data_IF_742320270038
#
_entry.id   IF_742320270038
#
_cell.length_a   1.000
_cell.length_b   1.000
_cell.length_c   1.000
_cell.angle_alpha   90.00
_cell.angle_beta   90.00
_cell.angle_gamma   90.00
#
_symmetry.space_group_name_H-M   'P 1'
#
loop_
_entity.id
_entity.type
_entity.pdbx_description
1 polymer ?
#
# COMPACT_ATOMS: atom_id res chain seq x y z
N UNK A 1 44.25 49.44 38.24
CA UNK A 1 43.93 50.95 38.21
C UNK A 1 43.89 50.71 36.06
N UNK A 2 42.77 50.56 35.57
CA UNK A 2 41.17 51.23 35.91
C UNK A 2 40.37 50.09 35.21
N UNK A 3 38.96 49.93 34.85
CA UNK A 3 38.14 49.10 34.37
C UNK A 3 37.24 50.20 33.37
N UNK A 4 37.29 49.56 32.06
CA UNK A 4 36.67 49.83 31.35
C UNK A 4 35.52 49.14 30.95
N UNK A 5 33.86 48.95 31.03
CA UNK A 5 32.76 48.41 30.42
C UNK A 5 32.19 49.04 29.39
N UNK A 6 32.51 48.00 28.29
CA UNK A 6 31.68 48.27 27.14
C UNK A 6 30.05 47.65 27.23
N UNK A 7 29.20 48.30 27.00
CA UNK A 7 27.30 48.37 27.04
C UNK A 7 27.83 47.81 25.46
N UNK A 8 27.28 46.55 24.91
CA UNK A 8 27.03 46.35 23.60
C UNK A 8 25.73 46.61 23.43
N UNK A 9 24.82 47.12 22.51
CA UNK A 9 23.89 47.39 22.38
C UNK A 9 23.13 46.31 21.33
N UNK A 10 21.82 46.12 22.31
CA UNK A 10 21.07 44.83 21.21
C UNK A 10 20.01 45.40 20.04
N UNK A 11 20.53 45.33 19.51
CA UNK A 11 19.50 46.02 18.04
C UNK A 11 18.68 45.12 17.43
N UNK A 12 17.03 45.00 17.85
CA UNK A 12 16.03 44.05 17.20
C UNK A 12 16.08 44.45 15.93
N UNK A 13 16.11 43.88 14.66
CA UNK A 13 15.69 44.17 13.39
C UNK A 13 14.81 43.81 13.54
N UNK A 14 13.66 44.56 13.45
CA UNK A 14 12.58 44.32 13.07
C UNK A 14 12.14 44.09 11.51
N UNK A 15 11.99 43.10 11.37
CA UNK A 15 11.45 42.02 9.83
C UNK A 15 10.15 42.38 9.38
N UNK A 16 10.09 43.14 8.25
CA UNK A 16 8.53 43.41 7.62
C UNK A 16 8.27 42.21 6.82
N UNK A 17 6.78 41.71 6.88
CA UNK A 17 6.70 40.93 5.59
C UNK A 17 6.43 41.39 4.67
N UNK A 18 7.61 40.43 3.56
CA UNK A 18 7.58 40.94 2.22
C UNK A 18 6.45 39.97 1.13
N UNK A 19 5.02 41.06 0.66
CA UNK A 19 4.48 40.69 0.05
C UNK A 19 4.80 40.61 -1.16
N UNK A 20 4.94 39.35 -1.43
CA UNK A 20 4.56 38.46 -2.87
C UNK A 20 3.19 39.02 -4.17
N UNK A 21 3.31 39.90 -4.50
CA UNK A 21 2.00 40.37 -5.59
C UNK A 21 2.48 38.93 -6.86
N UNK A 22 1.79 38.35 -6.70
CA UNK A 22 1.22 37.39 -7.81
C UNK A 22 1.29 38.12 -8.96
N UNK A 23 2.10 37.97 -10.02
CA UNK A 23 1.70 38.15 -11.62
C UNK A 23 0.80 37.07 -12.03
N UNK A 24 -0.78 38.11 -12.38
CA UNK A 24 -1.40 37.71 -13.75
C UNK A 24 -1.09 37.23 -15.07
N UNK A 25 -1.33 36.06 -14.69
CA UNK A 25 -1.33 35.12 -16.14
C UNK A 25 -2.49 34.64 -17.15
N UNK A 26 -3.38 35.15 -17.64
CA UNK A 26 -4.95 35.40 -18.33
C UNK A 26 -4.63 33.86 -18.90
N UNK A 27 -5.24 33.02 -19.41
CA UNK A 27 -6.50 32.64 -20.11
C UNK A 27 -6.05 30.97 -20.18
N UNK A 28 -7.42 30.71 -20.51
CA UNK A 28 -7.68 29.52 -20.78
C UNK A 28 -7.11 27.85 -19.88
N UNK A 29 -8.06 27.82 -19.07
CA UNK A 29 -8.65 25.84 -19.16
C UNK A 29 -10.09 26.17 -17.92
N UNK A 30 -11.02 26.24 -18.14
CA UNK A 30 -12.11 26.11 -17.24
C UNK A 30 -12.38 24.86 -16.72
N UNK A 31 -11.63 24.53 -15.85
CA UNK A 31 -12.00 23.53 -15.22
C UNK A 31 -11.88 23.59 -14.05
N UNK A 32 -13.13 23.35 -12.72
CA UNK A 32 -13.29 23.79 -11.77
C UNK A 32 -12.05 22.65 -10.97
N UNK A 33 -11.11 23.44 -10.80
CA UNK A 33 -10.08 22.35 -9.85
C UNK A 33 -10.59 22.76 -8.76
N UNK A 34 -11.63 22.21 -7.89
CA UNK A 34 -12.22 22.03 -6.39
C UNK A 34 -10.64 21.64 -5.67
N UNK A 35 -9.56 22.51 -5.36
CA UNK A 35 -8.52 21.69 -4.30
C UNK A 35 -9.03 21.81 -3.07
N UNK A 36 -8.98 20.16 -2.58
CA UNK A 36 -9.37 20.53 -0.99
C UNK A 36 -7.88 20.96 -0.90
N UNK A 37 -8.17 21.92 0.12
CA UNK A 37 -6.50 22.05 0.85
C UNK A 37 -6.43 21.51 1.89
N UNK A 38 -5.57 20.59 1.33
CA UNK A 38 -4.86 19.29 2.54
C UNK A 38 -4.27 20.22 3.64
N UNK A 39 -4.70 20.34 4.59
CA UNK A 39 -4.13 20.80 5.94
C UNK A 39 -3.81 19.68 6.40
N UNK A 40 -2.72 19.70 6.55
CA UNK A 40 -1.39 18.67 7.27
C UNK A 40 -1.92 18.72 8.69
N UNK A 41 -2.23 17.32 9.07
CA UNK A 41 -2.65 16.87 10.66
C UNK A 41 -4.45 17.13 10.81
N UNK A 42 -5.59 17.64 9.63
CA UNK A 42 -6.40 17.30 9.55
C UNK A 42 -7.19 16.22 8.62
N UNK A 43 -7.67 15.17 8.96
CA UNK A 43 -8.20 14.36 8.04
C UNK A 43 -9.69 15.04 8.26
N UNK A 44 -10.19 14.96 6.92
CA UNK A 44 -11.47 15.04 6.57
C UNK A 44 -12.84 13.91 7.21
N UNK A 45 -13.98 14.61 7.50
CA UNK A 45 -14.69 13.66 8.07
C UNK A 45 -15.28 13.08 7.40
N UNK A 46 -15.68 11.37 7.38
CA UNK A 46 -16.55 11.01 6.70
C UNK A 46 -17.43 10.11 7.35
N UNK A 47 -18.46 9.71 6.67
CA UNK A 47 -19.81 8.55 7.09
C UNK A 47 -19.88 7.87 6.41
N UNK A 48 -20.39 6.69 6.57
CA UNK A 48 -20.68 5.70 5.62
C UNK A 48 -22.50 5.22 6.50
N UNK A 49 -23.25 5.14 5.22
CA UNK A 49 -24.97 5.09 5.27
C UNK A 49 -25.12 4.10 4.92
N UNK A 50 -26.11 3.54 4.96
CA UNK A 50 -26.49 2.12 3.88
C UNK A 50 -28.28 1.75 4.08
N UNK A 51 -29.06 1.69 3.34
CA UNK A 51 -30.48 1.65 3.27
C UNK A 51 -30.50 0.04 3.95
N UNK A 52 -31.77 -0.30 4.61
CA UNK A 52 -32.32 -1.50 4.79
C UNK A 52 -32.43 -2.35 3.72
N UNK A 53 -31.00 -3.48 3.82
CA UNK A 53 -31.45 -4.72 2.72
C UNK A 53 -30.21 -5.55 3.32
N UNK A 54 -30.96 -6.60 3.01
CA UNK A 54 -29.84 -8.29 3.52
C UNK A 54 -28.18 -7.53 2.73
N UNK A 55 -27.00 -8.17 3.61
CA UNK A 55 -25.88 -7.67 2.67
C UNK A 55 -25.38 -6.44 3.36
N UNK A 56 -26.31 -5.44 2.81
CA UNK A 56 -25.84 -3.96 3.23
C UNK A 56 -25.29 -3.73 4.99
N UNK A 57 -25.60 -4.28 5.61
CA UNK A 57 -24.34 -3.61 6.78
C UNK A 57 -23.55 -4.42 7.24
N UNK A 58 -22.70 -5.95 6.39
CA UNK A 58 -21.73 -6.09 5.86
C UNK A 58 -20.71 -5.44 5.27
N UNK A 59 -21.47 -4.62 4.55
CA UNK A 59 -20.78 -3.98 3.23
C UNK A 59 -20.32 -2.68 4.23
N UNK A 60 -20.92 -1.98 4.25
CA UNK A 60 -20.74 -0.88 5.59
C UNK A 60 -19.90 -1.11 5.67
N UNK A 61 -20.53 -2.45 7.14
CA UNK A 61 -18.77 -2.65 8.09
C UNK A 61 -17.94 -2.78 7.27
N UNK A 62 -17.37 -3.46 6.31
CA UNK A 62 -16.06 -3.54 5.36
C UNK A 62 -15.41 -2.12 4.42
N UNK A 63 -16.60 -1.60 4.29
CA UNK A 63 -16.44 -0.18 3.65
C UNK A 63 -15.76 0.38 4.84
N UNK A 64 -16.22 0.75 5.67
CA UNK A 64 -15.80 1.58 6.74
C UNK A 64 -14.75 1.63 7.24
N UNK A 65 -14.64 0.05 7.44
CA UNK A 65 -13.31 -0.04 7.70
C UNK A 65 -12.37 0.06 7.11
N UNK A 66 -12.43 -0.21 5.15
CA UNK A 66 -11.14 -0.29 4.43
C UNK A 66 -10.92 1.59 4.31
N UNK A 67 -12.21 2.29 4.80
CA UNK A 67 -11.89 3.75 5.03
C UNK A 67 -11.08 4.66 5.83
N UNK A 68 -11.46 3.26 6.96
CA UNK A 68 -10.48 4.08 8.48
C UNK A 68 -8.85 3.29 8.14
N UNK A 69 -8.92 2.44 7.41
CA UNK A 69 -7.48 1.76 6.94
C UNK A 69 -6.64 2.69 5.79
N UNK A 70 -7.25 3.45 5.14
CA UNK A 70 -6.86 4.14 4.17
C UNK A 70 -6.03 4.84 5.00
N UNK A 71 -6.40 5.46 6.25
CA UNK A 71 -5.68 7.13 6.90
C UNK A 71 -5.70 8.07 6.57
N UNK A 72 -6.44 8.69 5.56
CA UNK A 72 -7.13 9.84 4.53
C UNK A 72 -8.20 10.15 4.97
N UNK A 73 -8.86 9.72 6.10
CA UNK A 73 -10.45 9.88 6.73
C UNK A 73 -10.51 10.10 8.06
N UNK A 74 -11.42 11.01 8.65
CA UNK A 74 -11.89 10.24 10.13
C UNK A 74 -12.88 10.00 9.98
N UNK A 75 -13.24 8.43 10.41
CA UNK A 75 -14.42 7.87 10.39
C UNK A 75 -15.40 8.34 11.31
N UNK A 76 -16.49 8.52 10.63
CA UNK A 76 -17.47 9.41 11.78
C UNK A 76 -18.64 7.65 11.92
N UNK A 77 -18.35 7.54 13.32
CA UNK A 77 -19.46 6.30 13.49
C UNK A 77 -20.36 7.44 14.63
N UNK A 78 -21.73 6.57 13.93
CA UNK A 78 -23.01 7.24 14.63
C UNK A 78 -23.52 6.35 15.54
N UNK A 79 -23.41 7.14 16.61
CA UNK A 79 -24.52 6.10 18.16
C UNK A 79 -26.39 5.34 17.20
N UNK A 80 -25.95 4.46 17.60
CA UNK A 80 -27.67 3.35 16.95
C UNK A 80 -27.59 3.31 15.99
N UNK A 81 -26.11 2.83 14.93
CA UNK A 81 -25.96 2.87 13.64
C UNK A 81 -26.72 1.80 12.71
N UNK A 82 -27.89 0.97 13.63
CA UNK A 82 -28.65 -0.30 13.09
C UNK A 82 -30.21 0.77 12.69
N UNK A 83 -30.05 1.99 13.06
CA UNK A 83 -31.49 2.95 12.99
C UNK A 83 -31.08 4.29 11.73
N UNK A 84 -30.12 4.62 11.70
CA UNK A 84 -29.64 5.72 10.96
C UNK A 84 -30.20 5.53 9.28
N UNK A 85 -31.00 5.75 9.18
CA UNK A 85 -31.52 5.86 7.77
C UNK A 85 -31.08 7.11 7.17
N UNK A 86 -31.04 7.26 5.34
CA UNK A 86 -30.92 8.14 4.90
C UNK A 86 -31.43 9.20 5.11
N UNK A 87 -32.02 9.86 6.04
CA UNK A 87 -33.23 10.81 7.22
C UNK A 87 -32.92 11.97 5.67
N UNK A 88 -34.39 11.99 4.91
CA UNK A 88 -34.60 12.89 4.21
C UNK A 88 -34.49 14.38 4.93
N UNK A 89 -33.81 15.09 4.58
CA UNK A 89 -34.01 16.65 5.30
C UNK A 89 -35.41 16.75 5.95
N UNK A 90 -35.91 17.78 6.94
CA UNK A 90 -37.00 17.71 7.42
C UNK A 90 -37.63 18.69 6.29
N UNK A 91 -39.25 18.54 6.00
CA UNK A 91 -39.57 19.43 5.00
C UNK A 91 -39.37 19.22 3.59
N UNK A 92 -38.38 18.21 2.78
CA UNK A 92 -39.06 17.72 1.89
C UNK A 92 -39.78 17.24 1.37
N UNK A 93 -40.84 18.25 0.72
CA UNK A 93 -42.54 17.78 0.50
C UNK A 93 -41.89 17.00 -0.62
N UNK A 94 -42.92 15.74 -1.09
CA UNK A 94 -42.77 14.94 -1.98
C UNK A 94 -43.17 15.56 -3.13
N UNK A 95 -42.31 15.95 -4.27
CA UNK A 95 -43.06 16.23 -5.11
C UNK A 95 -44.04 15.78 -6.05
N UNK A 96 -45.05 16.54 -5.71
CA UNK A 96 -46.64 16.20 -6.27
C UNK A 96 -46.03 16.13 -7.69
N UNK A 97 -46.23 14.79 -8.18
CA UNK A 97 -46.78 14.98 -10.16
C UNK A 97 -47.81 14.58 -10.31
N UNK A 98 -48.53 15.28 -10.53
CA UNK A 98 -49.67 15.22 -11.82
C UNK A 98 -49.06 14.83 -12.88
N UNK A 99 -49.29 13.86 -13.68
CA UNK A 99 -48.82 13.46 -14.25
C UNK A 99 -48.89 12.02 -14.90
N UNK A 100 -50.48 11.56 -15.53
CA UNK A 100 -50.78 10.22 -15.57
C UNK A 100 -49.87 9.93 -16.87
N UNK A 101 -48.96 8.89 -16.57
CA UNK A 101 -48.29 8.15 -17.53
C UNK A 101 -47.23 7.13 -17.48
N UNK A 102 -47.81 5.61 -17.49
CA UNK A 102 -47.46 4.60 -18.00
C UNK A 102 -45.73 4.28 -17.29
N UNK A 103 -46.03 3.28 -16.51
CA UNK A 103 -45.15 2.51 -15.86
C UNK A 103 -43.72 1.79 -17.08
N UNK A 104 -42.42 2.83 -16.07
CA UNK A 104 -41.18 2.29 -16.66
C UNK A 104 -40.42 2.32 -15.05
N UNK A 105 -39.72 1.20 -14.61
CA UNK A 105 -39.30 1.26 -13.35
C UNK A 105 -38.73 2.11 -12.73
N UNK A 106 -39.07 2.24 -11.62
CA UNK A 106 -39.05 3.52 -10.92
C UNK A 106 -37.24 3.47 -10.35
N UNK A 107 -36.80 4.66 -10.72
CA UNK A 107 -35.29 4.56 -10.11
C UNK A 107 -35.89 5.45 -8.67
N UNK A 108 -35.07 4.87 -7.50
CA UNK A 108 -35.60 5.14 -6.16
C UNK A 108 -34.95 6.93 -6.44
N UNK A 109 -36.08 7.66 -6.05
CA UNK A 109 -35.95 9.02 -5.98
C UNK A 109 -34.80 9.35 -4.60
N UNK A 110 -33.78 9.58 -4.66
CA UNK A 110 -32.70 9.88 -3.88
C UNK A 110 -33.63 11.06 -3.22
N UNK A 111 -34.06 10.77 -1.89
CA UNK A 111 -34.35 11.46 -0.77
C UNK A 111 -32.94 12.45 -0.39
N UNK A 112 -33.35 13.52 0.12
CA UNK A 112 -32.01 14.17 -0.12
C UNK A 112 -31.49 13.80 1.31
N UNK A 113 -30.07 14.10 1.59
CA UNK A 113 -29.81 13.99 2.86
C UNK A 113 -29.63 15.16 3.72
N UNK A 114 -29.79 14.69 4.79
CA UNK A 114 -30.02 16.22 5.83
C UNK A 114 -28.73 16.50 5.88
N UNK A 115 -28.11 17.27 5.20
CA UNK A 115 -26.32 17.62 5.01
C UNK A 115 -26.01 18.42 6.34
N UNK A 116 -27.24 19.74 6.57
CA UNK A 116 -27.08 19.96 8.12
C UNK A 116 -26.53 18.98 9.01
N UNK A 117 -27.45 18.33 9.43
CA UNK A 117 -26.75 17.41 10.66
C UNK A 117 -25.33 16.70 10.18
N UNK A 118 -25.32 16.27 9.13
CA UNK A 118 -24.50 15.79 8.94
C UNK A 118 -22.37 16.55 8.97
N UNK A 119 -22.70 17.92 8.59
CA UNK A 119 -22.15 18.97 8.54
C UNK A 119 -22.06 19.81 10.15
N UNK A 120 -22.88 19.10 11.47
CA UNK A 120 -22.67 19.03 12.16
C UNK A 120 -22.07 18.68 12.99
N UNK A 121 -21.76 17.33 12.68
CA UNK A 121 -20.91 16.04 13.19
C UNK A 121 -19.66 16.03 12.51
N UNK A 122 -19.45 17.03 11.76
CA UNK A 122 -18.12 17.22 11.21
C UNK A 122 -17.65 16.52 10.12
N UNK A 123 -19.21 16.13 9.37
CA UNK A 123 -18.69 15.04 7.79
C UNK A 123 -18.53 16.12 6.89
N UNK A 124 -17.28 16.08 6.44
CA UNK A 124 -16.74 16.68 5.07
C UNK A 124 -18.15 15.96 3.97
N UNK A 125 -17.33 14.50 4.03
CA UNK A 125 -17.94 13.19 3.18
C UNK A 125 -19.46 12.40 3.61
N UNK A 126 -20.10 12.19 3.03
CA UNK A 126 -21.17 11.42 3.48
C UNK A 126 -21.08 10.25 2.13
N UNK A 127 -21.28 8.99 2.47
CA UNK A 127 -21.09 7.93 1.56
C UNK A 127 -22.36 7.58 1.90
N UNK A 128 -23.31 7.41 1.08
CA UNK A 128 -24.59 6.74 1.17
C UNK A 128 -24.68 5.69 0.06
N UNK A 129 -24.78 4.08 0.47
CA UNK A 129 -25.18 2.82 -0.30
C UNK A 129 -26.59 2.23 -0.22
N UNK A 130 -27.17 1.95 -1.23
CA UNK A 130 -28.51 1.85 -1.78
C UNK A 130 -28.57 0.71 -2.20
N UNK A 131 -29.48 -0.02 -2.26
CA UNK A 131 -29.66 -1.34 -2.70
C UNK A 131 -30.38 -0.93 -4.55
N UNK A 132 -29.58 -1.71 -5.56
CA UNK A 132 -30.42 -1.65 -6.80
C UNK A 132 -31.06 -2.60 -7.69
N UNK A 133 -31.36 -2.29 -8.81
CA UNK A 133 -31.93 -3.54 -9.40
C UNK A 133 -30.96 -5.00 -9.49
N UNK A 134 -31.43 -6.11 -9.12
CA UNK A 134 -30.46 -7.23 -8.88
C UNK A 134 -29.56 -7.05 -7.76
N UNK A 135 -28.33 -8.08 -8.31
CA UNK A 135 -27.24 -7.56 -7.39
C UNK A 135 -26.33 -6.82 -7.42
N UNK A 136 -27.14 -5.88 -7.24
CA UNK A 136 -26.18 -4.67 -7.68
C UNK A 136 -26.58 -3.07 -6.60
N UNK A 137 -25.56 -2.34 -6.41
CA UNK A 137 -25.88 -1.56 -5.34
C UNK A 137 -25.41 -0.09 -6.18
N UNK A 138 -25.92 1.04 -5.77
CA UNK A 138 -25.62 2.32 -5.80
C UNK A 138 -24.91 2.95 -4.86
N UNK A 139 -23.86 3.57 -5.22
CA UNK A 139 -23.10 4.47 -3.97
C UNK A 139 -22.97 5.51 -4.52
N UNK A 140 -23.32 6.58 -3.31
CA UNK A 140 -23.33 8.33 -3.77
C UNK A 140 -22.69 8.87 -2.76
N UNK A 141 -21.49 9.53 -3.45
CA UNK A 141 -20.48 10.30 -2.72
C UNK A 141 -21.00 11.57 -2.58
N UNK A 142 -21.51 12.62 -1.49
CA UNK A 142 -22.13 13.46 -1.46
C UNK A 142 -20.74 14.59 -0.38
N UNK A 143 -20.87 15.55 -1.29
CA UNK A 143 -19.70 17.01 -0.29
C UNK A 143 -21.06 17.06 0.62
N UNK A 144 -20.59 17.25 1.76
CA UNK A 144 -21.49 17.80 2.62
C UNK A 144 -21.55 19.23 2.75
N UNK A 145 -20.59 19.97 2.34
CA UNK A 145 -20.33 21.31 2.73
C UNK A 145 -21.35 22.29 1.33
N UNK A 146 -20.86 21.67 0.22
CA UNK A 146 -21.65 21.77 -0.97
C UNK A 146 -23.07 21.56 -1.18
N UNK A 147 -23.60 20.64 -0.31
CA UNK A 147 -24.84 20.11 -0.26
C UNK A 147 -25.22 19.18 -1.60
N UNK A 148 -24.26 18.77 -2.29
CA UNK A 148 -24.73 17.82 -3.60
C UNK A 148 -23.88 16.52 -3.70
N UNK A 149 -24.56 15.90 -4.61
CA UNK A 149 -23.57 14.73 -4.91
C UNK A 149 -22.59 14.87 -5.86
N UNK A 150 -21.40 14.73 -5.72
CA UNK A 150 -20.15 13.92 -5.90
C UNK A 150 -19.65 13.28 -7.38
N UNK A 151 -19.89 12.20 -6.64
CA UNK A 151 -19.77 10.72 -7.63
C UNK A 151 -21.14 10.02 -7.45
N UNK A 152 -21.50 9.51 -8.60
CA UNK A 152 -22.45 7.95 -8.47
C UNK A 152 -21.79 6.67 -8.84
N UNK A 153 -21.93 5.67 -8.00
CA UNK A 153 -21.00 4.57 -8.69
C UNK A 153 -22.29 3.49 -8.68
N UNK A 154 -22.03 2.49 -9.53
CA UNK A 154 -22.89 1.41 -9.97
C UNK A 154 -21.33 0.40 -9.56
N UNK A 155 -22.63 -0.95 -9.10
CA UNK A 155 -21.67 -2.22 -8.91
C UNK A 155 -22.04 -3.44 -8.41
N UNK A 156 -22.46 -4.11 -9.63
CA UNK A 156 -22.95 -5.69 -9.46
C UNK A 156 -22.10 -5.80 -8.12
N UNK A 157 -22.36 -6.47 -6.54
CA UNK A 157 -21.66 -7.65 -5.80
C UNK A 157 -21.91 -9.08 -5.80
N UNK A 158 -21.27 -9.87 -6.12
CA UNK A 158 -21.75 -11.64 -5.60
C UNK A 158 -22.63 -11.59 -4.35
N UNK A 159 -23.20 -12.60 -4.14
CA UNK A 159 -24.11 -12.94 -2.76
C UNK A 159 -23.15 -12.98 -1.71
N UNK A 160 -23.63 -12.65 -0.68
CA UNK A 160 -22.71 -12.56 0.71
C UNK A 160 -22.15 -13.71 0.98
N UNK A 161 -22.48 -14.77 0.76
CA UNK A 161 -21.91 -16.13 0.78
C UNK A 161 -20.82 -16.38 -0.13
N UNK A 162 -20.63 -15.67 -1.24
CA UNK A 162 -19.50 -16.32 -2.06
C UNK A 162 -18.01 -15.19 -1.83
N UNK A 163 -17.15 -16.30 -1.85
CA UNK A 163 -15.73 -16.01 -1.50
C UNK A 163 -15.13 -14.64 -1.89
N UNK A 164 -15.73 -14.18 -3.00
CA UNK A 164 -15.74 -12.78 -3.83
C UNK A 164 -16.03 -11.75 -3.36
N UNK A 165 -16.93 -11.90 -2.15
CA UNK A 165 -17.85 -10.56 -1.88
C UNK A 165 -16.92 -9.75 -1.06
N UNK A 166 -16.10 -10.00 -0.30
CA UNK A 166 -15.61 -9.22 0.46
C UNK A 166 -14.32 -8.59 -0.52
N UNK A 167 -13.68 -8.91 -1.52
CA UNK A 167 -12.47 -8.15 -2.15
C UNK A 167 -13.77 -7.43 -3.21
N UNK A 168 -15.07 -7.69 -3.82
CA UNK A 168 -15.81 -6.73 -4.22
C UNK A 168 -16.03 -5.72 -3.52
N UNK A 169 -16.33 -5.68 -2.26
CA UNK A 169 -16.86 -4.48 -1.19
C UNK A 169 -15.45 -3.50 -1.36
N UNK A 170 -14.15 -4.14 -0.86
CA UNK A 170 -12.57 -3.28 -1.38
C UNK A 170 -12.46 -2.96 -2.08
N UNK A 171 -13.21 -2.92 -3.73
CA UNK A 171 -12.84 -2.25 -4.91
C UNK A 171 -13.55 -1.39 -4.77
N UNK A 172 -14.99 -1.45 -4.65
CA UNK A 172 -15.96 -0.47 -4.53
C UNK A 172 -15.47 0.65 -3.47
N UNK A 173 -14.85 0.09 -2.12
CA UNK A 173 -14.28 1.20 -1.41
C UNK A 173 -12.65 2.18 -2.13
N UNK A 174 -11.99 1.14 -2.78
CA UNK A 174 -10.93 2.10 -3.34
C UNK A 174 -11.66 3.45 -4.72
N UNK A 175 -12.70 2.99 -5.37
CA UNK A 175 -13.64 3.58 -6.17
C UNK A 175 -14.21 5.09 -5.61
N UNK A 176 -14.97 4.72 -3.99
CA UNK A 176 -15.22 5.59 -3.36
C UNK A 176 -14.13 6.73 -2.81
N UNK A 177 -12.94 6.43 -2.30
CA UNK A 177 -12.02 7.07 -1.88
C UNK A 177 -10.98 7.53 -3.66
N UNK A 178 -10.93 6.85 -4.20
CA UNK A 178 -10.45 7.76 -5.89
C UNK A 178 -11.74 8.82 -6.23
N UNK A 179 -12.81 8.73 -6.10
CA UNK A 179 -14.13 9.60 -5.96
C UNK A 179 -14.31 10.90 -5.01
N UNK A 180 -13.85 10.92 -4.07
CA UNK A 180 -13.49 11.52 -3.08
C UNK A 180 -11.91 12.31 -2.95
N UNK A 181 -10.88 11.60 -3.40
CA UNK A 181 -9.63 12.30 -2.97
C UNK A 181 -8.72 12.95 -4.57
N UNK A 182 -8.98 11.89 -5.74
CA UNK A 182 -8.43 12.04 -7.02
C UNK A 182 -7.40 10.80 -6.81
N UNK A 183 -7.71 10.40 -6.09
CA UNK A 183 -6.49 8.44 -5.95
C UNK A 183 -7.12 7.54 -5.47
N UNK A 184 -6.98 6.33 -6.13
CA UNK A 184 -7.59 5.24 -5.48
C UNK A 184 -6.97 4.71 -4.41
N UNK A 185 -7.67 3.98 -3.36
CA UNK A 185 -7.37 2.87 -2.03
C UNK A 185 -6.48 2.19 -2.22
N UNK A 186 -6.24 1.26 -1.34
CA UNK A 186 -5.59 -0.02 -1.08
C UNK A 186 -6.20 -1.33 -0.93
N UNK A 187 -7.83 -0.93 -0.27
CA UNK A 187 -8.53 -1.82 0.03
C UNK A 187 -8.53 -3.30 -1.03
N UNK A 188 -8.51 -3.33 -1.87
CA UNK A 188 -8.33 -4.43 -2.77
C UNK A 188 -7.23 -4.87 -3.20
N UNK A 189 -6.07 -4.65 -2.04
CA UNK A 189 -4.84 -5.52 -2.39
C UNK A 189 -4.60 -6.94 -0.97
N UNK A 190 -3.71 -7.28 -1.06
CA UNK A 190 -3.57 -8.60 -0.21
C UNK A 190 -1.74 -8.59 -0.09
N UNK A 191 -1.39 -9.61 1.06
CA UNK A 191 0.11 -9.41 1.41
C UNK A 191 0.41 -10.95 1.91
N UNK A 192 1.20 -11.00 1.06
CA UNK A 192 1.64 -12.74 0.92
C UNK A 192 2.78 -12.65 2.34
N UNK A 193 2.78 -13.63 3.08
CA UNK A 193 3.94 -14.14 4.39
C UNK A 193 4.20 -15.20 4.37
N UNK A 194 5.53 -15.33 5.10
CA UNK A 194 5.80 -16.70 5.52
C UNK A 194 5.23 -16.92 6.60
N UNK A 195 4.99 -18.17 7.19
CA UNK A 195 4.62 -18.67 8.29
C UNK A 195 4.96 -20.32 8.36
N UNK A 196 5.30 -20.68 9.33
CA UNK A 196 5.82 -22.10 9.26
C UNK A 196 6.16 -22.64 7.99
N UNK A 197 7.13 -21.91 7.78
CA UNK A 197 7.80 -22.77 6.37
C UNK A 197 6.71 -22.71 4.93
N UNK A 198 5.62 -21.82 5.14
CA UNK A 198 4.84 -21.98 4.22
C UNK A 198 4.49 -20.32 3.95
N UNK A 199 3.92 -20.54 2.65
CA UNK A 199 3.34 -18.96 2.54
C UNK A 199 1.87 -18.82 2.37
N UNK A 200 1.45 -17.55 2.83
CA UNK A 200 -0.21 -17.16 3.24
C UNK A 200 -0.07 -16.46 2.26
N UNK A 201 -1.44 -15.68 2.04
CA UNK A 201 -2.12 -14.32 1.69
C UNK A 201 -3.08 -14.02 2.71
N UNK A 202 -3.47 -12.62 2.99
CA UNK A 202 -3.92 -12.17 3.69
C UNK A 202 -4.34 -10.72 3.14
N UNK A 203 -5.82 -10.55 2.85
CA UNK A 203 -6.23 -9.29 2.91
C UNK A 203 -5.64 -8.31 3.50
N UNK A 204 -5.64 -6.71 2.95
CA UNK A 204 -4.95 -5.38 3.68
C UNK A 204 -5.86 -5.07 5.13
N UNK A 205 -7.04 -5.86 5.34
CA UNK A 205 -7.46 -5.69 6.77
C UNK A 205 -7.46 -6.69 7.34
N UNK A 206 -6.52 -7.69 7.42
CA UNK A 206 -6.19 -8.66 8.06
C UNK A 206 -7.34 -9.90 8.16
N UNK A 207 -8.29 -9.86 7.08
CA UNK A 207 -9.14 -11.21 6.87
C UNK A 207 -8.89 -12.16 5.92
N UNK A 208 -9.63 -12.84 5.59
CA UNK A 208 -9.64 -13.87 4.09
C UNK A 208 -7.69 -14.37 4.18
N UNK A 209 -7.31 -14.73 5.58
CA UNK A 209 -6.19 -15.80 5.53
C UNK A 209 -6.61 -16.73 5.00
N UNK A 210 -5.70 -17.10 4.10
CA UNK A 210 -5.67 -18.71 3.17
C UNK A 210 -3.86 -18.85 2.99
N UNK A 211 -3.69 -20.39 2.84
CA UNK A 211 -2.56 -20.85 2.40
C UNK A 211 -2.25 -20.85 0.70
N UNK A 212 -1.16 -20.40 0.90
CA UNK A 212 -1.32 -20.24 -1.34
C UNK A 212 -0.09 -21.14 -1.74
N UNK A 213 0.92 -21.81 -0.95
CA UNK A 213 2.07 -22.30 -1.20
C UNK A 213 1.21 -23.73 -1.11
N UNK A 214 1.57 -24.58 -2.07
CA UNK A 214 1.40 -25.85 -2.55
C UNK A 214 3.01 -27.03 -2.34
N UNK A 215 3.79 -26.76 -1.13
CA UNK A 215 4.88 -27.06 -0.97
C UNK A 215 4.74 -28.15 0.59
N UNK A 216 5.23 -29.07 0.77
CA UNK A 216 5.92 -29.74 1.67
C UNK A 216 6.70 -29.73 2.50
N UNK A 217 7.97 -28.80 1.63
CA UNK A 217 9.12 -28.17 1.78
C UNK A 217 8.95 -26.67 2.25
N UNK A 218 9.83 -26.51 2.63
CA UNK A 218 10.18 -25.02 3.78
C UNK A 218 10.21 -23.63 2.59
N UNK A 219 8.82 -22.75 2.26
CA UNK A 219 9.00 -21.93 1.84
C UNK A 219 9.38 -20.96 1.62
N UNK A 220 10.02 -19.38 1.34
CA UNK A 220 10.67 -18.54 1.74
C UNK A 220 11.20 -17.50 1.13
N UNK A 221 10.82 -16.14 1.38
CA UNK A 221 11.25 -14.96 0.20
C UNK A 221 10.00 -14.77 -0.85
N UNK A 222 8.55 -14.92 -0.29
CA UNK A 222 7.83 -14.29 -1.51
C UNK A 222 7.52 -13.16 -2.34
N UNK A 223 7.53 -13.05 -3.37
CA UNK A 223 7.37 -11.72 -4.24
C UNK A 223 6.18 -11.90 -5.29
N UNK A 224 5.48 -10.57 -5.14
CA UNK A 224 4.53 -10.63 -6.16
C UNK A 224 5.06 -9.92 -7.53
N UNK A 225 4.82 -10.78 -8.33
CA UNK A 225 4.47 -9.85 -9.88
C UNK A 225 3.73 -8.79 -9.81
N UNK A 226 3.77 -7.88 -10.82
CA UNK A 226 2.93 -6.42 -11.48
C UNK A 226 1.83 -6.65 -11.83
N UNK A 227 1.49 -7.84 -12.40
CA UNK A 227 -0.17 -7.90 -12.82
C UNK A 227 -1.18 -8.92 -11.64
N UNK A 228 -0.87 -8.61 -10.24
CA UNK A 228 -1.56 -8.96 -8.89
C UNK A 228 -1.92 -10.49 -9.32
N UNK A 229 -1.05 -11.43 -9.82
CA UNK A 229 -2.01 -12.52 -10.49
C UNK A 229 -0.45 -13.70 -9.88
N UNK A 230 0.44 -13.31 -9.95
CA UNK A 230 1.48 -14.03 -9.65
C UNK A 230 2.34 -13.99 -8.71
N UNK A 231 3.12 -14.84 -8.07
CA UNK A 231 4.07 -14.56 -7.23
C UNK A 231 5.58 -15.37 -7.32
N UNK A 232 6.24 -14.83 -7.09
CA UNK A 232 7.60 -16.30 -6.97
C UNK A 232 8.01 -16.01 -5.50
N UNK A 233 8.40 -17.77 -5.20
CA UNK A 233 9.05 -17.94 -3.96
C UNK A 233 10.22 -19.09 -4.08
N UNK A 234 11.34 -18.81 -2.91
CA UNK A 234 11.81 -19.59 -2.99
C UNK A 234 11.41 -21.21 -2.02
N UNK A 235 11.81 -22.65 -2.58
CA UNK A 235 11.29 -23.83 -1.67
C UNK A 235 12.71 -24.54 -1.56
N UNK A 236 13.31 -24.88 -0.33
CA UNK A 236 14.49 -25.65 0.25
C UNK A 236 14.04 -26.80 -0.85
N UNK A 237 14.72 -28.07 -1.28
CA UNK A 237 14.40 -29.27 -1.96
C UNK A 237 16.16 -29.34 -2.02
N UNK A 238 15.87 -30.71 -1.15
CA UNK A 238 17.24 -31.78 -0.94
C UNK A 238 18.83 -30.48 -0.85
N UNK A 239 18.33 -29.89 0.35
CA UNK A 239 19.40 -28.85 0.58
C UNK A 239 19.98 -27.65 -0.89
N UNK A 240 19.16 -27.45 -1.35
CA UNK A 240 19.19 -26.27 -2.59
C UNK A 240 18.01 -25.72 -2.24
N UNK A 241 18.53 -24.69 -2.65
CA UNK A 241 17.11 -23.29 -3.42
C UNK A 241 16.70 -23.36 -4.19
N UNK A 242 15.47 -23.75 -4.96
CA UNK A 242 14.94 -23.62 -5.78
C UNK A 242 13.55 -22.44 -5.84
N UNK A 243 13.55 -21.85 -7.22
CA UNK A 243 12.23 -21.18 -7.20
C UNK A 243 11.69 -21.00 -7.83
N UNK A 244 10.25 -20.52 -7.71
CA UNK A 244 8.93 -20.96 -8.19
C UNK A 244 8.33 -19.72 -8.66
N UNK A 245 7.51 -20.05 -9.73
CA UNK A 245 6.36 -18.93 -10.20
C UNK A 245 5.25 -19.49 -9.77
N UNK A 246 4.07 -19.03 -9.11
CA UNK A 246 2.90 -19.76 -9.05
C UNK A 246 2.00 -18.74 -9.17
N UNK A 247 0.61 -19.03 -9.91
CA UNK A 247 -0.73 -18.02 -10.04
C UNK A 247 -1.25 -18.77 -8.83
N UNK A 248 -1.92 -17.14 -8.32
CA UNK A 248 -2.18 -17.06 -6.77
C UNK A 248 -3.87 -17.81 -6.97
N UNK A 249 -4.94 -17.68 -8.10
CA UNK A 249 -5.83 -18.13 -8.32
C UNK A 249 -6.56 -19.75 -8.42
N UNK A 250 -5.41 -20.09 -9.81
CA UNK A 250 -5.25 -21.08 -9.68
C UNK A 250 -4.06 -22.48 -8.97
N UNK A 251 -3.56 -21.82 -8.65
CA UNK A 251 -2.30 -22.54 -7.63
C UNK A 251 -1.49 -23.18 -8.44
N UNK A 252 -1.47 -23.25 -9.76
CA UNK A 252 -0.58 -23.31 -10.41
C UNK A 252 0.69 -22.98 -10.85
N UNK A 253 1.41 -23.94 -11.06
CA UNK A 253 3.20 -23.53 -10.42
C UNK A 253 3.98 -24.20 -11.34
N UNK A 254 5.25 -23.36 -11.66
CA UNK A 254 6.24 -23.71 -12.47
C UNK A 254 7.55 -23.25 -11.67
N UNK A 255 8.78 -23.74 -11.62
CA UNK A 255 9.75 -23.72 -11.33
C UNK A 255 10.61 -23.28 -12.04
N UNK A 256 11.10 -21.69 -11.73
CA UNK A 256 12.30 -21.13 -12.39
C UNK A 256 13.24 -21.86 -13.53
N UNK A 257 13.32 -21.79 -14.61
CA UNK A 257 14.77 -22.25 -15.11
C UNK A 257 15.90 -22.07 -15.12
N UNK A 258 16.62 -22.08 -13.42
CA UNK A 258 17.63 -22.34 -13.60
C UNK A 258 18.69 -23.23 -13.73
N UNK A 259 20.10 -23.00 -13.90
CA UNK A 259 20.91 -24.11 -13.95
C UNK A 259 21.85 -24.46 -13.02
N UNK A 260 22.31 -25.88 -12.85
CA UNK A 260 23.30 -26.13 -11.56
C UNK A 260 22.40 -26.26 -10.41
N UNK A 261 22.87 -27.08 -9.38
CA UNK A 261 22.54 -26.76 -7.94
C UNK A 261 22.84 -26.10 -7.01
N UNK A 262 22.51 -24.92 -7.35
CA UNK A 262 23.01 -23.46 -6.02
C UNK A 262 21.62 -23.57 -5.73
N UNK A 263 22.00 -22.56 -4.78
CA UNK A 263 21.03 -22.59 -3.28
C UNK A 263 20.37 -20.78 -4.33
N UNK A 264 19.14 -20.86 -5.24
CA UNK A 264 18.60 -19.76 -5.23
C UNK A 264 17.59 -19.14 -4.26
N UNK A 265 17.49 -17.98 -4.04
CA UNK A 265 16.46 -17.36 -2.97
C UNK A 265 16.30 -15.81 -3.05
N UNK A 266 15.49 -14.78 -2.60
CA UNK A 266 14.71 -13.91 -2.66
C UNK A 266 14.92 -13.28 -3.80
N UNK A 267 13.84 -13.98 -4.98
CA UNK A 267 13.93 -13.38 -5.96
C UNK A 267 12.67 -12.42 -5.90
N UNK A 268 12.82 -11.22 -7.51
CA UNK A 268 12.09 -9.84 -7.39
C UNK A 268 11.69 -9.82 -9.01
N UNK A 269 10.58 -9.71 -9.03
CA UNK A 269 10.24 -9.60 -10.77
C UNK A 269 10.55 -8.39 -11.18
N UNK A 270 10.91 -8.25 -12.70
CA UNK A 270 11.31 -6.99 -13.31
C UNK A 270 9.57 -6.23 -12.99
N UNK A 271 9.65 -5.15 -13.59
CA UNK A 271 8.24 -4.56 -13.76
C UNK A 271 7.70 -4.83 -15.00
N UNK A 272 8.09 -5.39 -16.21
CA UNK A 272 7.30 -6.04 -16.96
C UNK A 272 6.59 -7.43 -16.76
N UNK A 273 7.36 -8.15 -15.78
CA UNK A 273 7.08 -9.79 -15.51
C UNK A 273 7.82 -10.58 -16.01
N UNK A 274 8.56 -10.81 -16.95
CA UNK A 274 9.32 -11.13 -17.97
C UNK A 274 10.81 -11.94 -17.28
N UNK A 275 11.59 -11.34 -16.23
CA UNK A 275 12.61 -11.29 -15.77
C UNK A 275 12.71 -11.51 -14.08
N UNK A 276 13.29 -12.13 -13.44
CA UNK A 276 13.41 -12.37 -12.11
C UNK A 276 14.89 -12.28 -11.90
N UNK A 277 15.10 -10.92 -10.87
CA UNK A 277 16.50 -11.09 -10.20
C UNK A 277 16.27 -11.68 -9.18
N UNK A 278 17.13 -12.47 -8.64
CA UNK A 278 17.87 -12.92 -7.19
C UNK A 278 18.65 -13.23 -6.69
N UNK A 279 19.14 -13.97 -5.81
CA UNK A 279 20.62 -13.88 -5.27
C UNK A 279 20.72 -15.84 -5.50
N UNK A 280 21.78 -16.01 -5.76
CA UNK A 280 22.59 -17.16 -6.09
C UNK A 280 23.88 -17.31 -5.15
N UNK A 281 23.98 -18.08 -4.26
CA UNK A 281 25.00 -18.67 -3.48
C UNK A 281 25.84 -19.85 -4.60
N UNK A 282 26.92 -19.52 -4.90
CA UNK A 282 28.08 -20.38 -5.16
C UNK A 282 29.29 -20.59 -4.16
N UNK A 283 30.11 -21.61 -4.81
CA UNK A 283 31.09 -21.91 -4.14
C UNK A 283 32.34 -20.67 -3.56
N UNK A 284 32.28 -19.44 -4.13
CA UNK A 284 32.81 -17.93 -4.15
C UNK A 284 31.73 -17.05 -3.16
N UNK A 285 31.13 -17.11 -2.90
CA UNK A 285 29.74 -16.31 -2.44
C UNK A 285 28.47 -16.06 -3.08
N UNK A 286 27.98 -14.84 -2.57
CA UNK A 286 26.71 -14.89 -3.18
C UNK A 286 26.47 -13.91 -4.20
N UNK A 287 25.83 -13.82 -5.30
CA UNK A 287 25.57 -12.62 -6.44
C UNK A 287 24.24 -12.62 -6.32
N UNK A 288 23.75 -11.46 -7.19
CA UNK A 288 22.93 -11.24 -7.83
C UNK A 288 22.75 -11.96 -9.63
N UNK A 289 21.69 -12.05 -9.62
CA UNK A 289 21.78 -12.84 -11.17
C UNK A 289 19.83 -12.61 -11.64
N UNK A 290 20.08 -12.89 -12.65
CA UNK A 290 18.66 -12.34 -13.77
C UNK A 290 18.52 -13.26 -14.21
N UNK A 291 17.47 -13.92 -14.71
CA UNK A 291 16.58 -14.90 -15.59
C UNK A 291 15.34 -14.28 -16.39
N UNK A 292 15.58 -14.96 -17.78
CA UNK A 292 13.63 -15.10 -18.13
C UNK A 292 13.29 -15.91 -17.53
N UNK A 293 11.69 -15.87 -17.27
CA UNK A 293 11.05 -16.98 -16.38
C UNK A 293 10.85 -17.73 -17.33
N UNK A 294 10.09 -17.66 -18.80
CA UNK A 294 9.43 -18.27 -19.17
C UNK A 294 10.31 -19.51 -19.81
N UNK A 295 11.46 -19.13 -20.66
CA UNK A 295 12.43 -20.21 -21.08
C UNK A 295 13.53 -20.24 -20.63
N UNK A 296 14.37 -19.91 -19.54
CA UNK A 296 15.21 -19.25 -18.83
C UNK A 296 16.65 -19.02 -19.59
N UNK A 297 16.78 -17.99 -20.58
CA UNK A 297 17.43 -17.86 -21.55
C UNK A 297 17.88 -16.97 -20.70
N UNK A 298 19.01 -16.39 -21.09
CA UNK A 298 19.86 -14.88 -20.56
C UNK A 298 19.89 -15.18 -18.69
N UNK A 299 20.29 -15.95 -18.15
CA UNK A 299 20.84 -16.62 -16.98
C UNK A 299 22.03 -15.45 -16.97
N UNK A 300 21.87 -14.38 -16.10
CA UNK A 300 23.33 -13.33 -16.07
C UNK A 300 23.47 -12.78 -14.95
N UNK A 301 24.58 -13.19 -14.81
CA UNK A 301 25.26 -12.72 -13.04
C UNK A 301 25.36 -10.49 -13.33
N UNK A 302 25.17 -10.79 -12.43
CA UNK A 302 24.75 -8.64 -12.38
C UNK A 302 26.22 -7.98 -11.33
N UNK A 303 26.35 -9.05 -10.62
CA UNK A 303 27.40 -8.90 -9.41
C UNK A 303 28.65 -10.28 -9.48
N UNK A 304 29.64 -9.59 -8.95
CA UNK A 304 30.73 -10.48 -8.82
C UNK A 304 31.26 -10.15 -7.57
N UNK A 305 31.81 -11.08 -6.41
CA UNK A 305 31.46 -10.84 -5.69
C UNK A 305 32.52 -12.29 -5.29
N UNK A 306 33.80 -11.97 -4.40
CA UNK A 306 35.00 -13.16 -4.35
C UNK A 306 35.38 -13.44 -2.85
N UNK A 307 34.76 -12.30 -2.25
CA UNK A 307 34.67 -12.76 -0.72
C UNK A 307 33.72 -11.65 0.26
N UNK A 308 32.87 -11.42 -0.91
CA UNK A 308 31.35 -10.99 -0.07
C UNK A 308 30.07 -10.91 -1.01
N UNK A 309 29.36 -10.83 0.19
CA UNK A 309 27.67 -11.33 -0.47
C UNK A 309 27.30 -10.11 -1.36
N UNK A 310 26.47 -10.59 -2.60
CA UNK A 310 25.45 -9.63 -2.92
C UNK A 310 24.29 -9.98 -2.99
N UNK A 311 22.86 -9.92 -2.43
CA UNK A 311 22.16 -10.06 -2.42
C UNK A 311 20.59 -9.21 -2.11
N UNK A 312 19.61 -9.66 -1.84
CA UNK A 312 17.90 -9.05 -1.54
C UNK A 312 18.06 -7.99 -2.82
N UNK A 313 17.80 -8.32 -4.07
CA UNK A 313 17.84 -7.52 -5.24
C UNK A 313 16.34 -7.17 -5.09
N UNK A 314 15.79 -5.93 -5.61
CA UNK A 314 14.67 -5.77 -6.20
C UNK A 314 14.66 -4.30 -7.24
N UNK A 315 13.82 -4.26 -8.01
CA UNK A 315 13.73 -3.32 -9.56
C UNK A 315 13.32 -2.42 -8.62
N UNK A 316 13.51 -1.02 -9.68
CA UNK A 316 12.79 -0.04 -9.23
C UNK A 316 11.89 0.27 -10.55
N UNK A 317 10.98 0.92 -10.15
CA UNK A 317 9.43 0.61 -10.62
C UNK A 317 9.36 0.87 -12.68
N UNK A 318 10.69 1.48 -12.84
CA UNK A 318 10.62 1.96 -13.78
C UNK A 318 11.56 0.85 -14.61
N UNK A 319 12.22 0.11 -13.56
CA UNK A 319 13.23 -1.39 -14.41
C UNK A 319 14.54 -0.91 -14.61
N UNK A 320 14.52 0.40 -14.83
CA UNK A 320 15.85 0.96 -14.74
C UNK A 320 17.20 1.02 -13.66
N UNK A 321 16.76 0.37 -12.83
CA UNK A 321 18.13 0.33 -11.57
C UNK A 321 17.70 -1.10 -10.53
N UNK A 322 18.34 -1.62 -9.94
CA UNK A 322 18.13 -2.75 -9.03
C UNK A 322 19.11 -2.37 -7.62
N UNK A 323 18.07 -2.17 -6.85
CA UNK A 323 19.03 -2.27 -5.05
C UNK A 323 19.37 -3.54 -4.65
N UNK A 324 20.33 -3.76 -4.26
CA UNK A 324 20.96 -4.81 -3.33
C UNK A 324 21.57 -4.44 -2.35
N UNK A 325 21.40 -5.54 -1.41
CA UNK A 325 22.95 -5.58 -0.21
C UNK A 325 24.01 -6.04 -1.21
N UNK A 326 25.16 -5.71 -0.65
CA UNK A 326 26.23 -5.76 -0.30
C UNK A 326 26.98 -5.98 0.53
N UNK A 327 28.04 -6.76 0.59
CA UNK A 327 28.66 -7.15 2.66
C UNK A 327 30.06 -6.40 2.07
N UNK A 328 30.07 -6.01 1.08
CA UNK A 328 31.68 -5.36 0.34
C UNK A 328 32.26 -4.26 1.48
N UNK A 329 31.65 -3.66 2.48
CA UNK A 329 32.52 -2.36 3.16
C UNK A 329 32.54 -3.29 4.56
N UNK A 330 32.28 -4.86 4.67
CA UNK A 330 32.35 -5.50 6.02
C UNK A 330 31.39 -5.95 6.45
N UNK A 331 30.09 -4.91 6.67
CA UNK A 331 28.96 -5.13 7.17
C UNK A 331 27.81 -4.96 5.33
N UNK A 332 26.53 -5.28 5.70
CA UNK A 332 25.36 -5.30 5.17
C UNK A 332 25.06 -3.62 4.58
N UNK A 333 25.28 -3.53 3.36
CA UNK A 333 24.87 -2.43 3.21
C UNK A 333 23.95 -1.74 2.07
N UNK A 334 23.11 -1.11 1.45
CA UNK A 334 22.31 -1.41 0.38
C UNK A 334 23.02 -0.38 -0.57
N UNK A 335 23.19 -0.99 -1.75
CA UNK A 335 24.00 -0.13 -2.98
C UNK A 335 22.58 -0.28 -4.03
N UNK A 336 22.87 0.29 -4.99
CA UNK A 336 21.99 0.27 -6.58
C UNK A 336 22.78 0.28 -7.41
N UNK A 337 22.41 -0.22 -8.48
CA UNK A 337 23.38 -1.00 -9.83
C UNK A 337 21.90 -0.14 -11.49
N UNK A 338 22.71 0.37 -12.33
CA UNK A 338 21.61 -0.12 -13.38
C UNK A 338 21.42 -1.62 -13.31
N UNK A 339 19.91 -2.14 -14.32
CA UNK A 339 19.68 -2.94 -14.57
C UNK A 339 20.24 -3.88 -15.15
N UNK A 340 21.35 -3.74 -15.80
CA UNK A 340 22.44 -4.53 -16.40
C UNK A 340 23.72 -5.21 -15.90
N UNK A 341 23.65 -4.63 -14.43
CA UNK A 341 24.67 -4.76 -13.24
C UNK A 341 25.95 -3.59 -13.20
N UNK A 342 25.78 -2.79 -14.57
CA UNK A 342 27.17 -1.39 -14.47
C UNK A 342 26.43 -0.78 -13.05
N UNK A 343 27.17 0.62 -13.28
CA UNK A 343 27.09 1.65 -12.01
C UNK A 343 26.74 1.43 -10.86
N UNK A 344 27.33 0.35 -10.20
CA UNK A 344 26.88 -0.27 -8.51
C UNK A 344 27.80 1.23 -7.94
N UNK A 345 26.86 1.09 -7.06
CA UNK A 345 27.49 2.39 -6.15
C UNK A 345 26.57 2.31 -4.66
N UNK A 346 27.03 2.78 -3.37
CA UNK A 346 26.43 2.73 -1.72
C UNK A 346 25.32 3.77 -2.51
N UNK A 347 23.87 3.40 -1.30
CA UNK A 347 23.07 4.05 -1.93
C UNK A 347 22.35 4.59 -0.52
N UNK A 348 22.30 3.82 0.50
CA UNK A 348 22.13 4.38 1.72
C UNK A 348 23.26 4.47 2.76
N UNK A 349 24.60 5.27 2.97
CA UNK A 349 25.05 5.60 3.63
C UNK A 349 25.08 5.17 5.40
N UNK A 350 25.55 5.04 6.19
CA UNK A 350 25.46 5.39 7.53
C UNK A 350 25.93 7.03 7.99
N UNK A 351 25.46 8.07 8.83
CA UNK A 351 26.12 8.93 9.11
C UNK A 351 27.60 8.91 9.81
N UNK A 352 28.89 9.94 9.49
CA UNK A 352 30.24 9.51 9.90
C UNK A 352 30.22 9.16 11.45
N UNK A 353 30.89 8.16 11.30
CA UNK A 353 31.23 7.68 12.92
C UNK A 353 29.90 6.86 13.03
N UNK A 354 28.82 6.24 12.82
CA UNK A 354 27.72 5.42 12.79
C UNK A 354 28.25 3.84 12.00
N UNK A 355 27.93 2.77 12.45
CA UNK A 355 28.06 1.55 11.98
C UNK A 355 26.83 0.93 12.61
N UNK A 356 27.16 -0.30 11.70
CA UNK A 356 25.51 -1.42 11.06
C UNK A 356 25.32 -1.91 10.28
N UNK A 357 24.34 -2.65 9.75
CA UNK A 357 24.04 -3.15 9.17
C UNK A 357 22.69 -2.69 8.67
N UNK A 358 22.19 -2.75 7.14
CA UNK A 358 20.96 -2.57 6.36
C UNK A 358 21.11 -3.61 5.40
N UNK A 359 19.16 -3.95 5.49
CA UNK A 359 18.88 -5.68 4.67
C UNK A 359 17.77 -5.00 4.53
N UNK A 360 17.28 -6.22 3.47
CA UNK A 360 15.87 -5.90 2.76
C UNK A 360 15.70 -4.77 1.93
N UNK A 361 16.22 -4.27 0.78
CA UNK A 361 15.60 -3.41 0.26
C UNK A 361 14.64 -3.16 -0.54
N UNK A 362 13.60 -2.17 -1.03
CA UNK A 362 12.51 -2.40 -1.42
C UNK A 362 12.16 -1.05 -2.10
N UNK A 363 11.86 -0.86 -3.08
CA UNK A 363 11.31 0.94 -4.14
C UNK A 363 10.13 0.42 -3.83
N UNK A 364 9.75 1.74 -3.34
CA UNK A 364 8.62 2.72 -3.55
C UNK A 364 7.91 2.09 -5.01
N UNK A 365 6.35 2.09 -4.47
CA UNK A 365 5.68 1.95 -6.52
C UNK A 365 5.80 2.92 -7.22
N UNK A 366 5.95 4.60 -6.75
CA UNK A 366 6.30 5.53 -7.32
C UNK A 366 7.73 6.00 -7.82
N UNK A 367 8.68 5.18 -7.45
CA UNK A 367 10.11 5.32 -7.48
C UNK A 367 10.94 6.11 -6.50
N UNK A 368 10.41 6.72 -5.59
CA UNK A 368 10.79 7.97 -5.01
C UNK A 368 11.91 7.89 -4.09
N UNK A 369 11.21 6.69 -3.20
CA UNK A 369 11.79 5.90 -1.77
C UNK A 369 12.33 4.57 -2.05
N UNK A 370 13.66 3.98 -1.01
CA UNK A 370 13.67 3.08 -1.17
C UNK A 370 13.36 2.66 0.33
N UNK A 371 12.70 1.70 0.82
CA UNK A 371 12.53 1.08 2.00
C UNK A 371 13.60 -0.17 2.54
N UNK A 372 14.05 -0.05 3.74
CA UNK A 372 15.26 -1.08 4.42
C UNK A 372 14.97 -1.06 5.86
N UNK A 373 15.34 -2.17 6.42
CA UNK A 373 15.76 -2.37 8.06
C UNK A 373 17.13 -2.30 7.98
N UNK A 374 17.56 -1.60 9.72
CA UNK A 374 18.57 -1.06 9.91
C UNK A 374 19.18 -1.59 10.97
N UNK A 375 20.17 -1.66 11.74
CA UNK A 375 20.85 -2.32 12.83
C UNK A 375 20.87 -0.66 13.10
N UNK A 376 19.96 -0.66 14.62
CA UNK A 376 20.23 0.68 15.38
C UNK A 376 20.29 0.02 17.13
N UNK A 377 21.84 -0.14 17.45
CA UNK A 377 22.08 -0.04 18.77
C UNK A 377 21.73 -1.55 18.87
N UNK A 378 21.97 -2.39 17.95
CA UNK A 378 21.78 -3.89 18.15
C UNK A 378 20.26 -4.31 17.99
N UNK A 379 19.12 -3.43 17.35
CA UNK A 379 18.09 -3.54 17.04
C UNK A 379 17.34 -3.04 15.89
N UNK A 380 16.70 -4.34 14.80
CA UNK A 380 16.43 -3.43 13.94
C UNK A 380 15.46 -2.55 13.51
N UNK A 381 15.48 -1.69 13.18
CA UNK A 381 14.41 -0.84 13.02
C UNK A 381 14.09 -0.34 11.12
N UNK A 382 12.97 -0.25 11.20
CA UNK A 382 12.30 0.64 9.33
C UNK A 382 13.11 1.76 9.01
N UNK A 383 13.34 1.71 8.04
CA UNK A 383 14.15 3.04 7.08
C UNK A 383 13.34 3.36 6.17
N UNK A 384 13.52 4.82 5.77
CA UNK A 384 13.32 5.11 4.38
C UNK A 384 14.27 6.10 4.05
N UNK A 385 14.38 5.83 2.86
CA UNK A 385 15.59 6.83 2.09
C UNK A 385 15.00 7.36 0.86
N UNK A 386 14.83 8.80 0.87
CA UNK A 386 14.47 9.07 -0.17
C UNK A 386 15.42 9.52 -1.33
N UNK A 387 15.07 9.01 -2.68
CA UNK A 387 15.92 8.60 -3.83
C UNK A 387 16.78 10.19 -4.17
N UNK A 388 16.01 10.85 -4.43
CA UNK A 388 16.25 12.59 -5.08
C UNK A 388 17.75 13.09 -4.11
N UNK A 389 17.12 13.38 -2.96
CA UNK A 389 17.97 13.73 -1.78
C UNK A 389 18.75 13.07 -1.09
N UNK A 390 18.49 11.61 -0.86
CA UNK A 390 19.65 11.05 -0.07
C UNK A 390 19.17 10.77 1.21
N UNK A 391 18.59 11.24 1.67
CA UNK A 391 17.87 11.99 3.29
C UNK A 391 17.48 10.37 3.64
N UNK A 392 18.05 9.83 4.72
CA UNK A 392 17.39 8.58 5.33
C UNK A 392 16.76 8.95 6.45
N UNK A 393 15.33 8.49 6.37
CA UNK A 393 14.28 8.21 7.43
C UNK A 393 13.84 7.47 8.62
N UNK A 394 14.43 7.29 9.59
CA UNK A 394 13.96 5.92 10.38
C UNK A 394 12.68 6.46 10.74
N UNK A 395 11.61 5.07 10.66
CA UNK A 395 9.83 4.96 10.61
C UNK A 395 9.30 4.13 12.30
N UNK A 396 10.28 3.00 12.10
CA UNK A 396 9.97 2.55 13.91
C UNK A 396 11.09 2.79 15.02
N UNK A 397 10.93 2.68 16.24
CA UNK A 397 11.73 2.97 17.14
C UNK A 397 11.34 1.99 18.47
N UNK A 398 10.17 1.10 18.54
CA UNK A 398 9.54 0.63 19.17
C UNK A 398 9.78 -0.95 19.19
N UNK A 399 10.18 -1.98 19.65
CA UNK A 399 10.67 -3.26 19.40
C UNK A 399 11.39 -3.93 17.87
N UNK A 400 11.79 -4.68 17.26
CA UNK A 400 12.45 -4.99 16.57
C UNK A 400 11.70 -5.13 15.59
N UNK A 401 11.72 -4.44 14.63
CA UNK A 401 11.19 -3.73 13.15
C UNK A 401 12.03 -4.39 11.81
N UNK A 402 11.53 -5.40 11.23
CA UNK A 402 12.47 -6.10 9.67
C UNK A 402 11.05 -6.32 9.11
N UNK A 403 11.80 -6.33 8.03
CA UNK A 403 11.37 -6.81 6.55
C UNK A 403 10.01 -6.10 6.27
N UNK A 404 10.72 -4.24 5.58
CA UNK A 404 9.78 -3.59 5.25
C UNK A 404 8.67 -3.87 3.63
N UNK A 405 7.52 -3.68 3.38
CA UNK A 405 7.29 -3.63 2.15
C UNK A 405 6.11 -2.83 1.94
N UNK A 406 5.84 -2.46 0.72
CA UNK A 406 4.96 -1.55 0.43
C UNK A 406 3.60 -1.44 -0.26
N UNK A 407 2.60 -0.61 0.25
CA UNK A 407 1.59 -0.69 -0.66
C UNK A 407 1.51 -0.05 -2.11
N UNK A 408 0.73 -0.15 -2.75
CA UNK A 408 0.84 0.36 -3.93
C UNK A 408 0.32 2.07 -4.10
N UNK A 409 0.18 2.77 -3.06
CA UNK A 409 0.25 4.17 -2.88
C UNK A 409 1.58 4.65 -2.46
N UNK A 410 2.41 4.08 -2.11
CA UNK A 410 3.88 4.47 -1.62
C UNK A 410 3.57 5.39 -0.84
N UNK A 411 2.74 4.87 0.60
CA UNK A 411 2.53 5.72 1.58
C UNK A 411 2.17 4.77 2.47
N UNK A 412 1.93 3.75 2.69
CA UNK A 412 1.67 2.46 3.71
C UNK A 412 2.77 1.70 3.09
N UNK A 413 3.16 0.82 4.36
CA UNK A 413 4.15 -0.04 4.74
C UNK A 413 3.71 -1.23 5.35
N UNK A 414 3.97 -2.37 5.03
CA UNK A 414 3.70 -3.79 6.25
C UNK A 414 4.97 -3.78 6.50
N UNK A 415 5.79 -4.24 7.50
CA UNK A 415 6.57 -4.59 8.06
C UNK A 415 6.27 -5.75 9.48
N UNK A 416 6.93 -6.88 9.43
CA UNK A 416 7.26 -7.31 10.98
C UNK A 416 7.82 -6.65 12.36
N UNK A 417 7.14 -6.88 13.37
CA UNK A 417 7.66 -6.51 14.58
C UNK A 417 7.32 -7.20 15.80
N UNK A 418 8.10 -7.20 16.65
CA UNK A 418 7.94 -7.86 17.92
C UNK A 418 7.57 -6.60 19.02
N UNK A 419 6.79 -5.87 18.65
CA UNK A 419 6.18 -4.53 19.65
C UNK A 419 5.08 -5.20 20.60
N UNK A 420 4.64 -6.11 20.45
CA UNK A 420 3.27 -6.57 21.37
C UNK A 420 4.25 -7.90 21.74
N UNK A 421 5.55 -8.19 22.23
CA UNK A 421 6.23 -9.32 22.51
C UNK A 421 6.12 -10.84 21.35
N UNK A 422 5.67 -10.57 20.47
CA UNK A 422 5.99 -11.71 19.80
C UNK A 422 6.09 -11.30 17.88
N UNK A 423 6.56 -11.63 17.07
CA UNK A 423 7.24 -11.50 16.03
C UNK A 423 5.81 -11.09 15.06
N UNK A 424 4.84 -10.45 14.56
CA UNK A 424 3.78 -10.45 13.77
C UNK A 424 3.80 -9.69 12.67
N UNK A 425 2.84 -9.32 12.15
CA UNK A 425 2.68 -8.26 10.57
C UNK A 425 1.99 -6.75 11.36
N UNK A 426 2.54 -5.94 11.05
CA UNK A 426 2.33 -4.45 10.95
C UNK A 426 2.09 -3.67 10.11
N UNK A 427 1.70 -2.75 9.81
CA UNK A 427 1.28 -1.64 8.80
C UNK A 427 1.22 -0.61 9.51
N UNK A 428 2.04 0.51 8.71
CA UNK A 428 2.20 2.20 9.13
C UNK A 428 1.88 2.72 8.08
N UNK A 429 1.23 3.71 8.41
CA UNK A 429 1.05 5.00 7.38
C UNK A 429 2.14 5.70 7.68
N UNK A 430 2.96 6.32 6.17
CA UNK A 430 4.18 7.51 6.48
C UNK A 430 3.45 8.88 6.67
N UNK A 431 2.85 9.32 6.79
CA UNK A 431 2.08 10.22 6.21
C UNK A 431 1.42 11.04 7.87
N UNK A 432 0.89 9.92 8.78
CA UNK A 432 0.20 10.08 10.10
C UNK A 432 0.93 9.26 11.41
N UNK A 433 1.62 8.27 10.84
CA UNK A 433 2.58 7.72 12.09
C UNK A 433 1.39 6.88 12.12
N UNK A 434 0.91 6.45 12.03
CA UNK A 434 -0.60 5.42 12.44
C UNK A 434 0.27 3.85 12.51
N UNK A 435 -0.02 3.18 13.41
CA UNK A 435 0.39 1.77 12.98
C UNK A 435 -0.51 1.19 13.87
N UNK A 436 -0.73 0.00 12.73
CA UNK A 436 -2.49 -1.16 13.03
C UNK A 436 -1.51 -2.65 13.06
N UNK A 437 -1.91 -3.41 13.76
CA UNK A 437 -1.59 -5.13 13.40
C UNK A 437 -2.25 -5.13 11.95
N UNK A 438 -2.06 -6.07 11.43
CA UNK A 438 -2.29 -7.11 10.26
C UNK A 438 -2.53 -8.07 10.27
N UNK A 439 -2.05 -9.11 11.34
CA UNK A 439 -1.88 -10.31 12.08
C UNK A 439 -1.45 -10.37 13.24
N UNK A 440 -2.06 -10.46 14.00
CA UNK A 440 -1.56 -10.53 15.21
C UNK A 440 -1.83 -12.22 15.49
N UNK A 441 -1.33 -13.21 14.69
CA UNK A 441 -0.59 -14.38 15.01
C UNK A 441 1.35 -14.26 15.03
N UNK A 442 1.40 -15.26 15.99
CA UNK A 442 2.98 -15.09 16.34
C UNK A 442 3.47 -15.55 14.91
N UNK A 443 4.76 -15.23 14.71
CA UNK A 443 5.59 -16.42 13.66
C UNK A 443 5.29 -15.85 11.99
N UNK A 444 4.72 -14.67 12.08
CA UNK A 444 4.39 -14.33 10.75
C UNK A 444 5.62 -13.46 10.60
N UNK A 445 6.44 -13.49 9.04
CA UNK A 445 7.55 -12.87 8.34
C UNK A 445 7.03 -12.85 7.34
N UNK A 446 8.70 -12.55 6.71
CA UNK A 446 8.60 -11.37 4.88
C UNK A 446 7.54 -11.26 4.51
N UNK A 447 6.82 -10.33 4.84
CA UNK A 447 5.93 -10.04 4.33
C UNK A 447 5.86 -9.43 2.70
N UNK A 448 5.09 -9.87 1.41
CA UNK A 448 5.03 -8.98 0.17
C UNK A 448 3.65 -8.39 -0.18
N UNK A 449 3.67 -6.91 -0.63
CA UNK A 449 2.41 -6.42 -0.60
C UNK A 449 2.26 -6.54 -2.30
N UNK A 450 1.13 -7.07 -2.19
CA UNK A 450 0.65 -6.79 -3.79
C UNK A 450 0.71 -5.66 -4.34
N UNK A 451 1.04 -5.25 -5.77
CA UNK A 451 -0.28 -4.41 -6.48
C UNK A 451 -0.89 -4.35 -6.58
N UNK A 452 -1.87 -3.53 -7.03
CA UNK A 452 -3.53 -3.58 -7.38
C UNK A 452 -3.79 -4.33 -7.77
N UNK A 453 -4.88 -5.34 -7.23
CA UNK A 453 -5.27 -6.40 -7.69
C UNK A 453 -6.11 -6.41 -9.15
N UNK A 454 -5.87 -6.97 -10.36
CA UNK A 454 -6.69 -6.93 -11.46
C UNK A 454 -8.09 -7.03 -11.41
N UNK A 455 -9.17 -6.47 -11.66
CA UNK A 455 -10.13 -6.89 -11.63
C UNK A 455 -10.36 -8.61 -12.54
N UNK A 456 -10.84 -9.44 -11.54
CA UNK A 456 -11.16 -10.68 -11.97
C UNK A 456 -12.27 -10.61 -12.94
N UNK A 457 -12.31 -10.62 -14.52
CA UNK A 457 -12.99 -10.92 -15.34
C UNK A 457 -14.29 -11.37 -14.53
N UNK A 458 -15.53 -10.93 -14.37
CA UNK A 458 -16.98 -11.40 -14.07
C UNK A 458 -17.07 -12.56 -14.89
N UNK A 459 -17.09 -13.93 -14.85
CA UNK A 459 -17.08 -15.47 -15.24
C UNK A 459 -18.45 -14.87 -16.43
N UNK A 460 -18.49 -13.95 -17.71
CA UNK A 460 -19.31 -14.22 -18.40
C UNK A 460 -19.99 -15.47 -18.81
N UNK A 461 -21.37 -15.19 -18.24
CA UNK A 461 -21.96 -16.84 -18.06
C UNK A 461 -21.98 -17.15 -19.59
#
# INVERSE_FOLDING_TARGET
MTRALALAALSLAVVAPVRLTAQDTSAVDRGVRIGILYRPGVRPGIVVLTGRAPGLDSLRTIMARDIDYSDRFELITLPGSDSIRLAAAPGARPAAGTGTGKTGGGAASAAGLNYPLYQALGADFAVAVAPAAGDSVVVTVHDVAGGAVRRELRSRLPPLTDPGFRMAVHRLSDRVLEGTLGAPGIAATRVLFVMDGKVYVIDQDGADRRLVSSTDHGAMSPAWAQDGRRFSYMEFWQGHGRLFVQDVASGKRAPVPTTGQALDFTPAFSPDGKTLAFSRAIEEGTDVYTVNIKDGCCLQRLTVGRFYDNLSPTYSPDGQRIAFVSTRPGLPQIYVMAADGTDQQLFAPFDYGATGSSNAPEWSPDGQAVAFHRDVAGTLQVFVLDVRTRAVRQLTSVGRNEDPTWAPDSRHMAFVSDRSGYRQLWIIDLETGRIRPLLQQSGARLPAWSPRLPETAASTP
#
